data_IF_464789881557
#
_entry.id   IF_464789881557
#
_cell.length_a   1.000
_cell.length_b   1.000
_cell.length_c   1.000
_cell.angle_alpha   90.00
_cell.angle_beta   90.00
_cell.angle_gamma   90.00
#
_symmetry.space_group_name_H-M   'P 1'
#
loop_
_entity.id
_entity.type
_entity.pdbx_description
1 polymer ?
#
# COMPACT_ATOMS: atom_id res chain seq x y z
N UNK A 1 -3.98 -6.23 -8.83
CA UNK A 1 -3.43 -5.65 -8.80
C UNK A 1 -3.21 -4.51 -7.48
N UNK A 2 -2.90 -4.58 -6.23
CA UNK A 2 -3.53 -3.83 -5.11
C UNK A 2 -3.12 -2.35 -4.93
N UNK A 3 -2.88 -1.64 -5.36
CA UNK A 3 -2.53 0.06 -4.99
C UNK A 3 -2.63 1.12 -6.52
N UNK A 4 -3.44 0.91 -7.29
CA UNK A 4 -4.22 1.75 -8.85
C UNK A 4 -3.88 3.38 -8.06
N UNK A 5 -3.84 3.62 -6.96
CA UNK A 5 -4.50 4.96 -6.49
C UNK A 5 -2.54 5.59 -6.28
N UNK A 6 -1.85 4.70 -5.37
CA UNK A 6 -0.75 5.12 -4.86
C UNK A 6 0.34 4.98 -5.48
N UNK A 7 -0.12 3.74 -7.25
CA UNK A 7 1.55 3.91 -7.48
C UNK A 7 0.73 4.21 -9.20
N UNK A 8 -0.34 3.95 -9.68
CA UNK A 8 -0.42 3.67 -11.28
C UNK A 8 -1.56 5.13 -11.03
N UNK A 9 -1.92 5.99 -10.30
CA UNK A 9 -2.47 7.33 -10.39
C UNK A 9 -1.27 8.09 -11.18
N UNK A 10 -0.31 8.40 -10.03
CA UNK A 10 0.39 9.41 -9.97
C UNK A 10 1.83 9.32 -11.22
N UNK A 11 1.64 7.70 -12.02
CA UNK A 11 2.45 7.86 -13.14
C UNK A 11 1.86 8.64 -14.11
N UNK A 12 -0.03 7.69 -14.43
CA UNK A 12 -1.23 8.57 -15.38
C UNK A 12 -0.69 10.09 -15.46
N UNK A 13 -0.95 10.38 -14.07
CA UNK A 13 -1.13 12.31 -13.79
C UNK A 13 0.20 12.32 -14.40
N UNK A 14 1.68 12.14 -14.21
CA UNK A 14 2.59 12.46 -14.53
C UNK A 14 3.01 12.28 -16.36
N UNK A 15 2.18 11.07 -17.16
CA UNK A 15 2.29 11.25 -18.37
C UNK A 15 1.41 12.50 -19.21
N UNK A 16 0.09 12.27 -18.21
CA UNK A 16 -0.81 13.35 -18.94
C UNK A 16 -0.38 14.61 -19.08
N UNK A 17 0.24 15.27 -17.88
CA UNK A 17 0.57 16.67 -17.57
C UNK A 17 1.85 16.73 -18.56
N UNK A 18 2.64 15.76 -19.09
CA UNK A 18 4.03 15.53 -19.88
C UNK A 18 2.93 16.19 -21.09
N UNK A 19 1.78 15.39 -21.55
CA UNK A 19 1.36 15.63 -22.45
C UNK A 19 0.12 16.62 -22.89
N UNK A 20 -0.15 17.41 -21.57
CA UNK A 20 -0.56 18.50 -21.63
C UNK A 20 -2.14 18.25 -21.73
N UNK A 21 -2.43 16.98 -21.29
CA UNK A 21 -3.99 16.25 -21.60
C UNK A 21 -4.34 16.36 -19.87
N UNK A 22 -5.64 17.05 -20.02
CA UNK A 22 -6.32 16.88 -18.71
C UNK A 22 -7.14 15.38 -18.56
N UNK A 23 -7.02 15.01 -17.67
CA UNK A 23 -7.68 13.91 -17.09
C UNK A 23 -9.40 13.72 -16.99
N UNK A 24 -9.99 14.87 -17.43
CA UNK A 24 -11.88 15.24 -17.73
C UNK A 24 -11.52 14.84 -19.34
N UNK A 25 -10.78 14.94 -20.55
CA UNK A 25 -10.79 14.68 -21.91
C UNK A 25 -11.03 13.27 -22.12
N UNK A 26 -10.94 12.72 -23.22
CA UNK A 26 -11.09 11.42 -24.21
C UNK A 26 -9.43 10.90 -24.06
N UNK A 27 -8.87 12.14 -24.62
CA UNK A 27 -7.55 11.69 -25.23
C UNK A 27 -6.70 11.89 -23.53
N UNK A 28 -6.95 12.30 -22.54
CA UNK A 28 -6.81 12.20 -20.67
C UNK A 28 -6.41 10.80 -20.47
N UNK A 29 -8.12 10.22 -20.97
CA UNK A 29 -8.35 8.91 -20.46
C UNK A 29 -7.57 7.60 -21.19
N UNK A 30 -7.41 8.20 -22.57
CA UNK A 30 -6.61 7.21 -23.34
C UNK A 30 -5.12 7.62 -22.92
N UNK A 31 -4.02 8.42 -22.65
CA UNK A 31 -2.95 8.01 -21.93
C UNK A 31 -2.89 7.57 -20.97
N UNK A 32 -4.14 8.08 -19.84
CA UNK A 32 -3.58 7.42 -18.40
C UNK A 32 -3.89 5.76 -18.43
N UNK A 33 -4.82 5.42 -19.78
CA UNK A 33 -5.15 3.94 -19.81
C UNK A 33 -4.05 3.26 -20.49
N UNK A 34 -3.10 3.56 -21.39
CA UNK A 34 -1.42 3.33 -21.75
C UNK A 34 -0.61 3.54 -20.90
N UNK A 35 -0.79 4.60 -20.20
CA UNK A 35 0.34 4.48 -18.79
C UNK A 35 0.12 3.40 -17.65
N UNK A 36 -0.65 3.47 -17.59
CA UNK A 36 -1.14 2.31 -16.69
C UNK A 36 -1.05 0.61 -17.18
N UNK A 37 -1.20 0.27 -18.41
CA UNK A 37 -1.28 -0.79 -19.26
C UNK A 37 0.71 -1.01 -18.96
N UNK A 38 1.26 0.27 -19.53
CA UNK A 38 2.42 0.13 -19.43
C UNK A 38 3.28 -0.14 -18.31
N UNK A 39 3.19 0.41 -17.08
CA UNK A 39 3.18 0.16 -15.69
C UNK A 39 3.29 -1.12 -15.42
N UNK A 40 1.91 -1.59 -15.71
CA UNK A 40 1.51 -3.22 -15.46
C UNK A 40 2.81 -3.82 -16.20
N UNK A 41 2.85 -3.67 -17.52
CA UNK A 41 4.24 -4.56 -18.58
C UNK A 41 5.42 -4.73 -17.44
N UNK A 42 5.97 -3.67 -17.60
CA UNK A 42 7.55 -3.25 -16.65
C UNK A 42 7.26 -4.02 -15.52
N UNK A 43 6.43 -3.76 -14.53
CA UNK A 43 6.16 -4.18 -13.74
C UNK A 43 6.37 -6.30 -13.26
N UNK A 44 5.58 -6.60 -14.70
CA UNK A 44 6.05 -8.15 -14.99
C UNK A 44 7.14 -8.33 -15.15
N UNK A 45 7.53 -7.55 -16.30
CA UNK A 45 9.29 -7.93 -16.65
C UNK A 45 10.20 -7.99 -15.64
N UNK A 46 9.71 -7.07 -14.98
CA UNK A 46 11.17 -6.77 -13.66
C UNK A 46 10.80 -7.61 -12.79
N UNK A 47 9.92 -8.54 -12.47
CA UNK A 47 9.80 -9.62 -11.24
C UNK A 47 10.11 -10.66 -11.86
N UNK A 48 9.74 -10.65 -13.71
CA UNK A 48 9.74 -12.28 -14.19
C UNK A 48 11.17 -11.92 -14.08
N UNK A 49 12.18 -11.21 -14.63
CA UNK A 49 13.57 -11.19 -14.82
C UNK A 49 14.43 -11.31 -13.63
N UNK A 50 13.49 -10.61 -12.08
CA UNK A 50 14.13 -10.80 -11.08
C UNK A 50 14.14 -12.55 -10.95
N UNK A 51 13.14 -12.73 -11.06
CA UNK A 51 12.82 -14.61 -10.33
C UNK A 51 14.23 -15.87 -11.58
N UNK A 52 13.70 -14.91 -12.79
CA UNK A 52 15.01 -15.60 -13.41
C UNK A 52 16.07 -15.72 -13.12
N UNK A 53 16.52 -14.35 -12.65
CA UNK A 53 17.92 -14.32 -12.65
C UNK A 53 18.17 -15.35 -11.33
N UNK A 54 17.22 -15.21 -10.66
CA UNK A 54 17.42 -15.90 -9.03
C UNK A 54 17.57 -17.71 -9.23
N UNK A 55 17.05 -18.29 -10.15
CA UNK A 55 16.77 -19.48 -10.69
C UNK A 55 18.08 -19.91 -11.50
N UNK A 56 18.37 -19.02 -12.39
CA UNK A 56 19.63 -19.52 -13.65
C UNK A 56 20.93 -18.90 -12.85
N UNK A 57 21.23 -17.97 -12.06
CA UNK A 57 22.30 -17.19 -12.02
C UNK A 57 23.33 -17.31 -10.88
N UNK A 58 22.33 -18.27 -9.80
CA UNK A 58 23.12 -18.79 -8.25
C UNK A 58 23.36 -16.94 -7.57
N UNK A 59 21.77 -16.22 -7.72
CA UNK A 59 21.86 -14.99 -7.12
C UNK A 59 21.14 -15.69 -5.67
N UNK A 60 20.08 -16.09 -5.94
CA UNK A 60 19.65 -16.91 -4.43
C UNK A 60 20.81 -17.55 -3.32
N UNK A 61 22.19 -17.75 -3.80
CA UNK A 61 23.12 -18.35 -2.53
C UNK A 61 24.06 -16.88 -2.36
N UNK A 62 24.10 -15.98 -2.78
CA UNK A 62 24.08 -14.91 -2.57
C UNK A 62 23.01 -14.03 -1.48
N UNK A 63 22.18 -14.02 -2.00
CA UNK A 63 21.16 -13.45 -0.85
C UNK A 63 20.38 -14.23 0.46
N UNK A 64 21.28 -15.73 0.19
CA UNK A 64 21.32 -16.66 1.23
C UNK A 64 22.37 -16.30 2.51
N UNK A 65 23.38 -15.74 2.32
CA UNK A 65 24.49 -14.88 3.58
C UNK A 65 23.51 -14.95 4.71
N UNK A 66 23.84 -15.46 5.53
CA UNK A 66 23.67 -15.14 7.00
C UNK A 66 23.62 -13.73 7.05
N UNK A 67 24.58 -13.01 6.88
CA UNK A 67 24.74 -11.52 6.95
C UNK A 67 23.36 -10.52 6.51
N UNK A 68 22.48 -11.47 5.79
CA UNK A 68 21.13 -10.35 5.01
C UNK A 68 19.84 -11.14 5.62
N UNK A 69 20.18 -12.62 5.89
CA UNK A 69 18.88 -12.79 6.76
C UNK A 69 18.04 -12.19 7.60
N UNK A 70 18.57 -11.38 8.59
CA UNK A 70 17.87 -10.40 9.41
C UNK A 70 17.38 -9.59 8.87
N UNK A 71 17.70 -8.57 6.97
CA UNK A 71 17.28 -8.01 6.46
C UNK A 71 15.61 -8.62 5.71
N UNK A 72 15.78 -9.66 5.28
CA UNK A 72 14.86 -10.54 4.27
C UNK A 72 13.53 -11.12 5.77
N UNK A 73 14.15 -11.76 6.96
CA UNK A 73 12.68 -11.70 7.76
C UNK A 73 12.31 -10.56 8.20
N UNK A 74 12.95 -9.51 7.82
CA UNK A 74 12.16 -8.24 8.77
C UNK A 74 11.33 -7.67 6.69
N UNK A 75 11.15 -8.17 5.76
CA UNK A 75 10.70 -7.37 4.68
C UNK A 75 9.24 -6.98 5.17
N UNK A 76 9.17 -7.82 5.47
CA UNK A 76 7.17 -7.77 5.75
C UNK A 76 6.96 -6.46 6.47
N UNK A 77 7.28 -6.15 7.80
CA UNK A 77 6.99 -5.42 8.90
C UNK A 77 7.93 -3.88 8.24
N UNK A 78 9.15 -4.04 7.24
CA UNK A 78 9.72 -2.64 6.93
C UNK A 78 8.60 -2.29 6.22
N UNK A 79 8.25 -3.29 4.45
CA UNK A 79 7.48 -2.94 3.41
C UNK A 79 5.70 -2.13 4.61
N UNK A 80 5.19 -2.91 5.31
CA UNK A 80 3.72 -2.41 5.70
C UNK A 80 4.20 -1.33 6.80
N UNK A 81 4.78 -1.27 7.09
CA UNK A 81 5.72 0.09 8.42
C UNK A 81 5.73 1.28 7.38
N UNK A 82 6.63 1.30 6.59
CA UNK A 82 6.83 2.29 5.58
C UNK A 82 5.13 3.01 5.14
N UNK A 83 4.66 1.80 4.44
CA UNK A 83 3.76 2.28 3.59
C UNK A 83 2.55 2.48 4.98
N UNK A 84 2.16 2.19 6.15
CA UNK A 84 1.57 2.69 7.45
C UNK A 84 1.67 3.75 7.80
N UNK A 85 3.12 4.37 8.12
CA UNK A 85 3.60 5.78 8.14
C UNK A 85 2.86 6.78 6.75
N UNK A 86 3.10 6.50 5.77
CA UNK A 86 2.83 7.42 4.62
C UNK A 86 1.14 7.53 4.84
N UNK A 87 0.49 6.51 5.20
CA UNK A 87 -1.03 6.97 5.60
C UNK A 87 -1.30 7.37 6.64
N UNK A 88 -0.74 7.15 7.92
CA UNK A 88 -1.18 7.63 9.07
C UNK A 88 -0.52 9.10 8.85
N UNK A 89 0.50 9.19 8.42
CA UNK A 89 0.63 10.86 8.14
C UNK A 89 0.36 11.85 7.55
N UNK A 90 -0.48 11.00 6.62
CA UNK A 90 -1.90 11.99 5.65
C UNK A 90 -3.01 12.25 6.02
N UNK A 91 -3.35 11.22 6.94
CA UNK A 91 -4.36 11.66 7.68
C UNK A 91 -5.04 11.21 9.29
N UNK A 92 -4.06 11.43 10.28
CA UNK A 92 -3.26 11.25 11.90
C UNK A 92 -4.84 11.17 12.66
N UNK A 93 -5.40 12.62 12.44
CA UNK A 93 -7.30 11.93 12.60
C UNK A 93 -8.12 11.21 12.67
N UNK A 94 -7.81 10.60 11.59
CA UNK A 94 -8.52 9.03 11.41
C UNK A 94 -8.11 8.06 11.48
N UNK A 95 -6.48 8.19 11.26
CA UNK A 95 -5.53 6.58 11.24
C UNK A 95 -5.50 6.28 12.72
N UNK A 96 -5.26 7.35 13.80
CA UNK A 96 -5.35 6.96 15.08
C UNK A 96 -5.73 6.24 15.75
N UNK A 97 -6.95 5.95 15.43
CA UNK A 97 -8.10 5.17 16.33
C UNK A 97 -7.96 3.72 15.89
N UNK A 98 -7.67 3.29 14.41
CA UNK A 98 -7.35 1.75 13.98
C UNK A 98 -5.99 1.24 14.33
N UNK A 99 -4.91 2.29 14.59
CA UNK A 99 -3.91 2.23 15.09
C UNK A 99 -3.73 1.76 16.34
N UNK A 100 -3.88 2.74 17.22
CA UNK A 100 -4.53 2.19 18.75
C UNK A 100 -5.50 0.85 19.31
N UNK A 101 -6.48 0.59 18.34
CA UNK A 101 -7.03 -0.59 18.50
C UNK A 101 -6.26 -1.71 18.16
N UNK A 102 -5.11 -1.56 16.66
CA UNK A 102 -4.76 -2.53 15.70
C UNK A 102 -3.30 -2.74 17.34
N UNK A 103 -2.58 -2.03 17.98
CA UNK A 103 -1.96 -2.11 19.14
C UNK A 103 -2.39 -2.43 20.02
N UNK A 104 -3.23 -2.19 20.49
CA UNK A 104 -3.90 -2.91 21.86
C UNK A 104 -4.60 -4.32 21.53
N UNK A 105 -4.95 -4.72 20.10
CA UNK A 105 -5.33 -6.28 20.02
C UNK A 105 -3.61 -6.85 19.79
N UNK A 106 -2.28 -6.39 19.35
CA UNK A 106 -1.55 -6.95 19.52
C UNK A 106 -0.68 -7.14 20.87
N UNK A 107 -0.70 -6.43 21.44
CA UNK A 107 -0.02 -6.32 23.02
C UNK A 107 -0.99 -7.47 24.06
N UNK A 108 -2.56 -7.72 23.83
CA UNK A 108 -2.87 -8.31 24.59
C UNK A 108 -3.58 -9.91 23.70
N UNK A 109 -4.31 -9.40 22.50
CA UNK A 109 -3.77 -11.29 21.75
C UNK A 109 -2.80 -11.84 21.24
N UNK A 110 -1.35 -11.39 21.56
CA UNK A 110 0.10 -12.16 21.11
C UNK A 110 -0.32 -13.61 21.53
N UNK A 111 -1.26 -14.12 22.69
CA UNK A 111 -1.05 -15.12 22.94
C UNK A 111 -2.33 -16.39 21.94
N UNK A 112 -2.90 -15.87 20.99
CA UNK A 112 -3.51 -16.35 19.79
C UNK A 112 -3.48 -16.26 18.11
N UNK A 113 -2.28 -15.15 18.13
CA UNK A 113 -2.34 -14.65 17.33
C UNK A 113 -1.77 -15.56 16.07
N UNK A 114 -0.92 -16.69 16.45
CA UNK A 114 -0.84 -17.94 15.83
C UNK A 114 -2.04 -18.59 14.80
N UNK A 115 -3.55 -19.17 15.33
CA UNK A 115 -4.21 -19.47 15.14
C UNK A 115 -5.89 -18.38 14.40
N UNK A 116 -5.81 -17.15 15.04
CA UNK A 116 -6.77 -16.01 14.35
C UNK A 116 -6.35 -14.99 13.93
N UNK A 117 -5.12 -14.97 13.41
CA UNK A 117 -4.69 -13.78 12.88
C UNK A 117 -5.60 -13.05 11.66
N UNK A 118 -6.36 -14.02 10.63
CA UNK A 118 -7.13 -13.42 10.09
C UNK A 118 -8.85 -13.05 10.24
N UNK A 119 -8.62 -13.38 11.26
CA UNK A 119 -10.06 -12.59 12.52
C UNK A 119 -9.71 -11.33 13.18
N UNK A 120 -8.57 -11.45 13.51
CA UNK A 120 -8.05 -10.03 14.02
C UNK A 120 -8.02 -8.66 12.89
N UNK A 121 -7.77 -9.10 11.55
CA UNK A 121 -7.64 -8.21 10.72
C UNK A 121 -9.08 -7.73 10.14
N UNK A 122 -10.17 -8.47 10.31
CA UNK A 122 -11.31 -8.52 9.89
C UNK A 122 -11.87 -7.40 11.10
N UNK A 123 -11.54 -7.99 12.10
CA UNK A 123 -12.11 -6.68 13.32
C UNK A 123 -11.64 -5.30 13.49
N UNK A 124 -10.23 -5.39 13.29
CA UNK A 124 -9.20 -3.87 13.13
C UNK A 124 -10.53 -2.91 11.66
N UNK A 125 -10.99 -3.59 10.93
CA UNK A 125 -11.78 -2.97 9.83
C UNK A 125 -13.02 -2.59 9.86
N UNK A 126 -13.36 -3.45 10.99
CA UNK A 126 -14.85 -3.04 11.01
C UNK A 126 -14.57 -2.22 11.98
N UNK A 127 -13.57 -2.33 13.29
CA UNK A 127 -13.87 -0.81 13.89
C UNK A 127 -13.38 0.44 13.28
N UNK A 128 -11.95 0.48 12.30
CA UNK A 128 -11.93 1.31 11.68
C UNK A 128 -13.33 2.20 11.22
N UNK A 129 -13.98 1.36 10.35
CA UNK A 129 -15.19 1.79 9.47
C UNK A 129 -16.19 2.77 10.34
N UNK A 130 -16.00 1.94 11.75
CA UNK A 130 -17.44 2.70 12.33
C UNK A 130 -16.99 3.74 13.46
N UNK A 131 -14.94 4.07 13.40
CA UNK A 131 -14.65 5.13 14.35
C UNK A 131 -14.58 6.06 12.86
N UNK A 132 -14.60 6.07 11.71
CA UNK A 132 -14.70 7.26 10.53
C UNK A 132 -16.08 7.65 10.24
N UNK A 133 -16.96 6.98 11.09
CA UNK A 133 -18.18 7.22 10.87
C UNK A 133 -18.51 7.92 11.87
N UNK A 134 -18.36 7.76 12.80
CA UNK A 134 -18.48 8.69 14.53
C UNK A 134 -17.85 9.90 14.39
N UNK A 135 -16.22 10.03 13.91
CA UNK A 135 -15.81 11.20 13.67
C UNK A 135 -16.33 11.78 12.15
N UNK A 136 -17.41 11.33 11.46
CA UNK A 136 -17.61 12.29 10.40
C UNK A 136 -19.10 12.53 11.34
N UNK A 137 -19.86 12.09 12.05
CA UNK A 137 -21.44 12.57 12.25
C UNK A 137 -21.20 13.70 13.59
N UNK A 138 -19.68 13.65 13.92
CA UNK A 138 -19.39 14.91 14.77
C UNK A 138 -18.34 16.21 14.18
N UNK A 139 -19.03 15.80 12.84
CA UNK A 139 -17.90 17.49 11.91
C UNK A 139 -17.09 17.83 11.89
N UNK A 140 -15.70 16.46 12.69
CA UNK A 140 -14.51 16.63 12.54
C UNK A 140 -14.09 16.33 11.53
N UNK A 141 -14.24 16.43 10.73
CA UNK A 141 -14.22 16.13 8.92
C UNK A 141 -14.75 17.39 7.99
N UNK A 142 -14.21 17.96 7.58
CA UNK A 142 -14.68 18.42 6.00
C UNK A 142 -14.11 17.80 4.84
N UNK A 143 -14.58 17.37 3.58
CA UNK A 143 -13.59 16.61 2.78
C UNK A 143 -12.53 17.53 2.37
N UNK A 144 -11.46 17.08 2.73
CA UNK A 144 -10.29 17.51 2.35
C UNK A 144 -10.06 17.17 0.75
N UNK A 145 -10.56 18.42 -0.09
CA UNK A 145 -10.99 17.99 -1.48
C UNK A 145 -9.83 17.18 -2.06
N UNK A 146 -10.72 16.27 -2.84
CA UNK A 146 -10.32 15.17 -3.76
C UNK A 146 -9.64 15.92 -5.10
N UNK A 147 -8.78 17.15 -4.86
CA UNK A 147 -8.50 18.03 -5.91
C UNK A 147 -7.82 18.89 -5.79
N UNK A 148 -5.92 18.17 -5.30
CA UNK A 148 -4.97 18.78 -6.04
C UNK A 148 -3.77 17.47 -5.74
#
# INVERSE_FOLDING_TARGET
TGNLTNLKIPCALNAMDKAGVSAKTEEGELVSTIAMATSSIVTTLVVALGVFLMAVSGFGDLLANPALAPAFNNIMPALFGALGVVFIARDWKTAVAPALVSLLFFIFGGAVANTVGSLFVTVSVIVAIAAARFLYKKGAYKLSDANT
#
